data_IF_977629091739
#
_entry.id   IF_977629091739
#
_cell.length_a   1.000
_cell.length_b   1.000
_cell.length_c   1.000
_cell.angle_alpha   90.00
_cell.angle_beta   90.00
_cell.angle_gamma   90.00
#
_symmetry.space_group_name_H-M   'P 1'
#
loop_
_entity.id
_entity.type
_entity.pdbx_description
1 polymer ?
#
# COMPACT_ATOMS: atom_id res chain seq x y z
N UNK A 1 2.57 -10.83 15.49
CA UNK A 1 1.31 -10.47 15.88
C UNK A 1 1.12 -8.71 15.33
N UNK A 2 0.28 -8.75 14.64
CA UNK A 2 -0.21 -7.26 14.15
C UNK A 2 -0.68 -6.39 15.57
N UNK A 3 0.48 -4.97 15.91
CA UNK A 3 -0.17 -4.69 16.75
C UNK A 3 -1.48 -3.89 17.26
N UNK A 4 -2.01 -3.74 17.98
CA UNK A 4 -3.36 -3.19 18.27
C UNK A 4 -3.32 -1.52 17.46
N UNK A 5 -2.62 -0.65 17.41
CA UNK A 5 -2.85 0.38 16.58
C UNK A 5 -2.95 0.28 15.08
N UNK A 6 -2.57 -0.66 14.52
CA UNK A 6 -2.07 -1.25 13.30
C UNK A 6 -3.53 -1.53 12.91
N UNK A 7 -3.94 -2.82 13.98
CA UNK A 7 -4.99 -3.35 13.96
C UNK A 7 -6.66 -2.20 13.53
N UNK A 8 -6.48 -1.00 14.49
CA UNK A 8 -7.76 -0.39 14.58
C UNK A 8 -7.45 0.66 13.05
N UNK A 9 -6.20 0.68 12.46
CA UNK A 9 -5.99 1.52 11.69
C UNK A 9 -6.86 0.98 10.09
N UNK A 10 -6.32 -0.76 10.28
CA UNK A 10 -7.12 -1.36 9.29
C UNK A 10 -8.26 -1.41 9.16
N UNK A 11 -9.06 -1.44 10.46
CA UNK A 11 -10.71 -1.76 10.79
C UNK A 11 -11.45 -0.62 10.05
N UNK A 12 -10.45 0.88 9.77
CA UNK A 12 -11.13 1.96 9.70
C UNK A 12 -11.19 1.94 7.81
N UNK A 13 -10.55 1.04 7.09
CA UNK A 13 -10.20 1.23 5.54
C UNK A 13 -11.42 0.61 4.94
N UNK A 14 -12.28 0.67 3.83
CA UNK A 14 -13.35 0.00 3.47
C UNK A 14 -12.26 -1.39 2.72
N UNK A 15 -13.33 -2.56 3.00
CA UNK A 15 -12.78 -3.54 2.37
C UNK A 15 -13.50 -3.20 1.18
N UNK A 16 -13.02 -4.05 0.20
CA UNK A 16 -13.06 -4.65 -1.22
C UNK A 16 -13.62 -5.93 -1.75
N UNK A 17 -14.63 -5.71 -2.51
CA UNK A 17 -15.75 -7.23 -2.57
C UNK A 17 -15.28 -7.64 -4.12
N UNK A 18 -14.72 -6.93 -5.14
CA UNK A 18 -14.58 -7.93 -6.16
C UNK A 18 -13.34 -8.24 -6.36
N UNK A 19 -13.45 -9.58 -6.98
CA UNK A 19 -11.94 -10.76 -7.18
C UNK A 19 -11.51 -10.10 -8.64
N UNK A 20 -11.39 -9.16 -9.04
CA UNK A 20 -10.80 -8.88 -10.39
C UNK A 20 -9.44 -7.78 -10.52
N UNK A 21 -8.33 -8.58 -11.25
CA UNK A 21 -7.43 -8.12 -11.80
C UNK A 21 -6.79 -7.18 -13.23
N UNK A 22 -6.34 -6.94 -13.09
CA UNK A 22 -6.10 -6.13 -14.94
C UNK A 22 -6.18 -6.92 -15.94
N UNK A 23 -6.45 -7.80 -16.30
CA UNK A 23 -7.12 -8.84 -17.33
C UNK A 23 -8.83 -8.80 -17.51
N UNK A 24 -9.22 -8.23 -16.33
CA UNK A 24 -10.78 -8.60 -15.97
C UNK A 24 -11.75 -7.62 -16.71
N UNK A 25 -11.28 -6.56 -17.66
CA UNK A 25 -11.74 -5.71 -17.93
C UNK A 25 -12.52 -4.99 -17.47
N UNK A 26 -14.09 -5.18 -17.22
CA UNK A 26 -14.71 -3.70 -16.92
C UNK A 26 -15.23 -4.07 -15.34
N UNK A 27 -14.76 -5.57 -15.18
CA UNK A 27 -14.78 -6.31 -13.69
C UNK A 27 -13.22 -5.17 -12.73
N UNK A 28 -12.55 -5.21 -13.69
CA UNK A 28 -10.70 -4.28 -13.35
C UNK A 28 -11.37 -2.92 -13.03
N UNK A 29 -12.40 -2.43 -13.67
CA UNK A 29 -12.69 -0.75 -13.62
C UNK A 29 -13.91 -0.57 -12.51
N UNK A 30 -14.68 -1.58 -11.97
CA UNK A 30 -15.47 -1.90 -10.82
C UNK A 30 -14.46 -1.92 -9.80
N UNK A 31 -13.26 -2.98 -9.92
CA UNK A 31 -12.47 -2.92 -8.80
C UNK A 31 -11.09 -1.50 -8.52
N UNK A 32 -11.04 -0.80 -9.59
CA UNK A 32 -10.44 -0.01 -9.11
C UNK A 32 -11.54 1.22 -8.87
N UNK A 33 -12.31 1.59 -9.02
CA UNK A 33 -13.40 2.42 -7.87
C UNK A 33 -13.31 2.09 -6.46
N UNK A 34 -13.82 1.05 -6.14
CA UNK A 34 -13.38 0.87 -5.06
C UNK A 34 -11.82 0.65 -3.87
N UNK A 35 -10.86 0.36 -5.01
CA UNK A 35 -9.28 0.26 -4.54
C UNK A 35 -9.77 2.72 -4.41
N UNK A 36 -9.65 3.23 -5.26
CA UNK A 36 -10.07 4.68 -5.11
C UNK A 36 -10.70 5.07 -4.28
N UNK A 37 -11.74 4.49 -4.01
CA UNK A 37 -12.75 4.88 -3.00
C UNK A 37 -11.91 4.22 -1.20
N UNK A 38 -11.23 3.03 -1.14
CA UNK A 38 -10.84 2.96 -0.26
C UNK A 38 -9.39 3.24 0.37
N UNK A 39 -8.55 4.05 -0.97
CA UNK A 39 -7.46 4.77 -0.66
C UNK A 39 -7.85 6.72 -0.37
N UNK A 40 -8.99 7.22 -0.63
CA UNK A 40 -9.46 8.07 -0.72
C UNK A 40 -10.04 8.31 0.92
N UNK A 41 -10.61 6.93 1.89
CA UNK A 41 -11.22 7.38 2.79
C UNK A 41 -9.96 6.76 3.79
N UNK A 42 -8.77 6.51 3.45
CA UNK A 42 -7.89 6.05 4.50
C UNK A 42 -6.84 7.56 3.96
N UNK A 43 -6.61 7.91 3.27
CA UNK A 43 -5.88 9.29 3.21
C UNK A 43 -6.83 10.46 4.14
N UNK A 44 -8.15 10.53 4.30
CA UNK A 44 -9.24 11.12 4.86
C UNK A 44 -9.31 10.96 6.41
N UNK A 45 -9.32 9.63 7.11
CA UNK A 45 -8.95 9.60 7.75
C UNK A 45 -7.04 9.79 8.78
N UNK A 46 -6.59 9.79 7.81
CA UNK A 46 -4.94 9.47 8.29
C UNK A 46 -5.11 11.64 8.35
N UNK A 47 -5.94 12.36 7.76
CA UNK A 47 -5.89 13.86 8.00
C UNK A 47 -6.55 14.24 8.85
N UNK A 48 -7.91 13.37 9.20
CA UNK A 48 -8.71 13.99 10.84
C UNK A 48 -7.82 13.91 12.10
N UNK A 49 -6.53 12.79 11.73
CA UNK A 49 -5.88 11.99 12.51
C UNK A 49 -4.09 12.65 12.66
N UNK A 50 -4.05 13.93 12.19
CA UNK A 50 -2.99 15.15 11.63
C UNK A 50 -1.86 13.62 11.37
N UNK A 51 -2.13 13.04 10.60
CA UNK A 51 -1.42 11.81 10.52
C UNK A 51 -1.10 11.72 8.87
N UNK A 52 -1.16 12.35 7.94
CA UNK A 52 -0.68 12.63 6.59
C UNK A 52 0.31 12.15 6.05
N UNK A 53 0.23 11.18 5.43
CA UNK A 53 2.30 10.71 5.22
C UNK A 53 2.17 9.86 4.06
N UNK A 54 1.03 9.99 2.74
CA UNK A 54 1.77 9.56 1.72
C UNK A 54 0.35 10.12 0.85
N UNK A 55 1.19 10.07 -0.46
CA UNK A 55 -0.09 10.65 -1.92
C UNK A 55 -0.12 9.53 -2.81
N UNK A 56 -0.71 9.12 -3.64
CA UNK A 56 -0.70 8.30 -4.88
C UNK A 56 -1.74 8.66 -5.88
N UNK A 57 -0.92 8.43 -6.81
CA UNK A 57 -1.49 8.58 -8.50
C UNK A 57 -1.35 7.30 -9.35
N UNK A 58 -2.39 6.93 -10.51
CA UNK A 58 -1.92 5.80 -10.94
C UNK A 58 -1.87 6.17 -12.33
N UNK A 59 -1.68 5.76 -13.17
CA UNK A 59 -1.88 5.68 -15.12
C UNK A 59 -3.42 5.54 -15.34
N UNK A 60 -3.71 5.76 -16.56
CA UNK A 60 -5.22 5.79 -16.99
C UNK A 60 -5.88 4.47 -16.72
N UNK A 61 -5.10 3.12 -17.11
CA UNK A 61 -5.64 1.82 -16.95
C UNK A 61 -5.62 1.55 -15.19
N UNK A 62 -4.74 2.16 -14.17
CA UNK A 62 -4.68 1.53 -12.90
C UNK A 62 -3.84 0.27 -12.46
N UNK A 63 -2.71 0.63 -13.67
CA UNK A 63 -1.92 -0.70 -13.67
C UNK A 63 -0.43 -0.06 -12.91
N UNK A 64 -0.33 1.24 -13.24
CA UNK A 64 0.86 1.64 -12.83
C UNK A 64 0.74 2.61 -11.60
N UNK A 65 0.56 2.38 -10.40
CA UNK A 65 1.12 3.23 -9.34
C UNK A 65 2.58 4.08 -8.68
N UNK A 66 2.05 5.59 -9.10
CA UNK A 66 3.61 6.24 -8.46
C UNK A 66 2.67 7.49 -7.39
N UNK A 67 3.87 8.10 -7.12
CA UNK A 67 3.48 9.14 -5.92
C UNK A 67 4.72 9.34 -4.98
N UNK A 68 4.81 9.70 -3.77
CA UNK A 68 5.46 10.17 -2.29
C UNK A 68 4.69 9.38 -1.59
N UNK A 69 5.63 8.86 -0.22
CA UNK A 69 5.30 8.99 0.76
C UNK A 69 6.44 10.08 1.99
N UNK A 70 5.86 10.32 2.82
CA UNK A 70 6.86 10.73 3.86
C UNK A 70 6.86 10.15 5.48
N UNK A 71 7.40 10.90 5.98
CA UNK A 71 7.76 10.24 7.66
C UNK A 71 8.39 11.43 8.18
N UNK A 72 8.09 11.85 9.73
CA UNK A 72 8.24 12.88 10.66
C UNK A 72 9.04 12.37 11.63
N UNK A 73 10.17 12.50 11.67
CA UNK A 73 11.05 11.83 12.85
C UNK A 73 11.81 13.31 13.23
N UNK A 74 11.98 13.19 14.18
CA UNK A 74 12.80 14.48 15.34
C UNK A 74 12.20 15.53 14.54
N UNK A 75 11.23 15.88 14.27
CA UNK A 75 10.56 17.60 13.72
C UNK A 75 11.51 17.60 12.48
N UNK A 76 12.32 16.38 11.73
CA UNK A 76 12.53 16.50 10.16
C UNK A 76 11.27 15.44 9.41
N UNK A 77 11.29 15.95 8.36
CA UNK A 77 10.40 15.58 7.38
C UNK A 77 11.36 14.81 5.60
N UNK A 78 11.42 13.51 6.10
CA UNK A 78 11.70 12.47 4.67
C UNK A 78 11.02 12.48 4.01
N UNK A 79 10.91 12.67 2.35
CA UNK A 79 10.14 12.22 1.73
C UNK A 79 11.11 11.45 1.08
N UNK A 80 9.95 10.33 0.37
CA UNK A 80 10.67 9.22 -0.99
C UNK A 80 9.78 9.18 -1.60
N UNK A 81 10.12 8.75 -3.37
CA UNK A 81 9.26 8.59 -4.18
C UNK A 81 9.10 6.91 -4.04
N UNK A 82 7.67 6.76 -3.67
CA UNK A 82 6.76 5.16 -4.12
C UNK A 82 6.82 5.45 -5.70
N UNK A 83 6.54 3.78 -6.33
CA UNK A 83 6.49 3.43 -7.25
C UNK A 83 5.93 2.02 -7.36
N UNK A 84 4.82 1.28 -7.72
CA UNK A 84 4.49 -0.38 -8.07
C UNK A 84 3.59 -0.37 -9.25
N UNK A 85 3.85 -1.63 -9.41
CA UNK A 85 3.13 -2.09 -10.79
C UNK A 85 1.95 -3.03 -9.75
N UNK A 86 0.73 -2.85 -10.59
CA UNK A 86 -0.17 -4.09 -10.27
C UNK A 86 -0.22 -5.07 -10.72
N UNK A 87 0.62 -6.12 -10.35
CA UNK A 87 0.57 -7.84 -10.87
C UNK A 87 -0.82 -8.22 -11.62
N UNK A 88 -0.78 -9.16 -12.82
CA UNK A 88 -1.28 -9.67 -13.31
C UNK A 88 -2.42 -10.44 -12.39
N UNK A 89 -1.55 -11.31 -11.62
CA UNK A 89 -2.58 -11.89 -10.67
C UNK A 89 -3.07 -11.37 -9.31
N UNK A 90 -3.11 -10.28 -9.32
CA UNK A 90 -4.30 -9.37 -8.39
C UNK A 90 -5.18 -9.59 -8.80
N UNK A 91 -6.01 -9.34 -7.57
CA UNK A 91 -5.89 -9.21 -5.74
C UNK A 91 -5.36 -10.26 -5.36
N UNK A 92 -4.91 -11.70 -5.75
CA UNK A 92 -4.58 -13.08 -5.86
C UNK A 92 -3.29 -12.55 -4.78
N UNK A 93 -2.26 -11.87 -5.65
CA UNK A 93 -0.98 -11.54 -5.28
C UNK A 93 -0.63 -9.99 -4.94
N UNK A 94 -0.53 -9.70 -4.03
CA UNK A 94 -0.09 -7.81 -3.67
C UNK A 94 1.09 -7.22 -4.33
N UNK A 95 0.53 -6.25 -4.67
CA UNK A 95 1.59 -5.16 -5.36
C UNK A 95 2.87 -5.41 -4.52
N UNK A 96 3.84 -5.34 -5.30
CA UNK A 96 5.43 -5.04 -4.59
C UNK A 96 5.94 -3.72 -4.57
N UNK A 97 5.67 -3.01 -3.24
CA UNK A 97 5.89 -1.43 -3.47
C UNK A 97 7.16 -1.16 -3.59
N UNK A 98 7.61 -0.14 -4.09
CA UNK A 98 9.23 0.26 -4.38
C UNK A 98 9.57 1.74 -3.63
N UNK A 99 10.43 1.77 -3.16
CA UNK A 99 11.16 2.87 -2.69
C UNK A 99 12.53 3.04 -3.30
N UNK A 100 12.98 3.45 -4.51
CA UNK A 100 14.03 3.50 -5.20
C UNK A 100 14.82 4.42 -4.19
N UNK A 101 14.75 5.10 -3.42
CA UNK A 101 15.70 6.14 -2.92
C UNK A 101 16.41 5.55 -1.59
N UNK A 102 15.86 4.21 -1.14
CA UNK A 102 16.16 3.87 -0.38
C UNK A 102 16.97 2.52 -0.56
N UNK A 103 17.25 2.04 -2.29
CA UNK A 103 17.93 0.64 -2.88
C UNK A 103 19.33 0.78 -2.19
N UNK A 104 19.59 -0.08 -1.59
CA UNK A 104 21.19 0.03 -0.77
C UNK A 104 21.24 0.03 0.07
N UNK A 105 20.30 1.07 1.20
CA UNK A 105 20.34 2.12 1.74
C UNK A 105 20.59 1.09 3.00
N UNK A 106 19.04 0.08 3.29
CA UNK A 106 18.75 -0.61 4.20
C UNK A 106 18.79 -2.37 3.64
N UNK A 107 18.82 -3.06 4.82
CA UNK A 107 19.23 -4.61 5.02
C UNK A 107 17.76 -5.18 4.70
N UNK A 108 16.79 -4.48 4.64
CA UNK A 108 15.44 -4.62 4.72
C UNK A 108 14.86 -4.12 3.37
N UNK A 109 15.46 -3.97 2.44
CA UNK A 109 14.98 -3.95 0.94
C UNK A 109 15.43 -5.27 -0.28
N UNK A 110 14.73 -5.79 -1.02
CA UNK A 110 14.84 -6.84 -2.45
C UNK A 110 15.98 -5.41 -3.14
N UNK A 111 16.51 -6.39 -4.07
CA UNK A 111 17.02 -5.20 -5.33
C UNK A 111 16.67 -4.37 -5.94
N UNK A 112 16.34 -3.17 -6.28
CA UNK A 112 15.82 -2.42 -7.02
C UNK A 112 14.62 -1.67 -5.95
N UNK A 113 14.94 -1.51 -5.14
CA UNK A 113 14.51 -0.50 -3.81
C UNK A 113 12.90 -1.10 -3.21
N UNK A 114 12.75 -2.61 -3.58
CA UNK A 114 11.28 -2.89 -3.71
C UNK A 114 11.55 -3.29 -1.52
N UNK A 115 10.36 -3.27 -1.46
CA UNK A 115 10.52 -3.54 0.20
C UNK A 115 10.61 -4.86 0.54
N UNK A 116 10.89 -5.25 1.58
CA UNK A 116 10.84 -7.06 2.45
C UNK A 116 10.11 -6.82 3.23
N UNK A 117 8.55 -7.06 2.05
CA UNK A 117 7.68 -7.33 3.17
C UNK A 117 7.99 -8.02 4.19
N UNK A 118 7.48 -8.62 5.66
CA UNK A 118 8.00 -9.53 6.10
C UNK A 118 7.10 -10.91 5.81
N UNK A 119 7.52 -11.70 6.26
CA UNK A 119 6.88 -13.46 6.14
C UNK A 119 5.70 -13.43 6.62
N UNK A 120 5.26 -12.68 7.30
CA UNK A 120 3.64 -12.51 7.86
C UNK A 120 2.95 -11.83 6.75
N UNK A 121 3.26 -11.01 6.03
CA UNK A 121 2.59 -10.33 5.33
C UNK A 121 2.18 -11.58 4.04
N UNK A 122 2.56 -12.16 3.13
CA UNK A 122 2.12 -12.97 2.41
C UNK A 122 0.84 -13.99 3.14
N UNK A 123 1.17 -14.66 3.95
CA UNK A 123 -0.25 -15.32 5.19
C UNK A 123 -1.47 -14.35 4.97
N UNK A 124 -1.27 -13.70 5.77
CA UNK A 124 -2.00 -12.41 5.79
C UNK A 124 -2.75 -12.24 5.00
N UNK A 125 -2.19 -11.26 3.71
CA UNK A 125 -2.72 -11.26 2.59
C UNK A 125 -3.79 -12.61 2.03
N UNK A 126 -3.46 -13.55 1.73
CA UNK A 126 -3.59 -14.50 1.10
C UNK A 126 -5.19 -15.05 1.62
N UNK A 127 -4.82 -15.05 3.38
CA UNK A 127 -6.40 -14.95 4.03
C UNK A 127 -7.08 -13.91 3.65
N UNK A 128 -7.06 -12.75 3.24
CA UNK A 128 -8.18 -11.89 3.30
C UNK A 128 -8.27 -11.22 1.87
N UNK A 129 -7.65 -12.36 0.79
CA UNK A 129 -8.13 -11.80 -0.33
C UNK A 129 -10.01 -12.28 -0.84
N UNK A 130 -10.71 -10.90 -1.25
CA UNK A 130 -9.98 -10.17 -2.26
C UNK A 130 -10.28 -9.09 -1.87
N UNK A 131 -10.66 -8.91 -0.21
CA UNK A 131 -10.82 -7.98 0.71
C UNK A 131 -10.07 -6.87 1.14
N UNK A 132 -8.72 -7.37 0.43
CA UNK A 132 -7.61 -6.28 1.04
C UNK A 132 -7.17 -5.59 -0.60
N UNK A 133 -6.90 -4.38 -0.07
CA UNK A 133 -6.22 -3.36 -1.51
C UNK A 133 -5.35 -2.72 -1.24
N UNK A 134 -5.04 -2.03 -2.20
CA UNK A 134 -3.86 -1.05 -2.12
C UNK A 134 -3.57 -0.13 -1.12
N UNK A 135 -4.64 0.26 -0.28
CA UNK A 135 -4.55 1.14 0.98
C UNK A 135 -4.51 0.36 2.37
N UNK A 136 -4.66 -1.19 1.88
CA UNK A 136 -3.81 -2.10 2.84
C UNK A 136 -2.69 -2.57 2.71
N UNK A 137 -2.47 -2.50 1.59
CA UNK A 137 -0.94 -2.94 1.55
C UNK A 137 -0.09 -1.69 1.52
N UNK A 138 -0.53 -0.20 1.63
CA UNK A 138 0.20 0.89 2.18
C UNK A 138 0.31 0.84 3.54
N UNK A 139 -0.76 0.58 4.58
CA UNK A 139 -1.25 0.28 5.79
C UNK A 139 -0.15 -0.63 6.20
N UNK A 140 0.02 -1.94 5.73
CA UNK A 140 0.71 -2.54 6.44
C UNK A 140 1.81 -3.00 5.67
N UNK A 141 2.67 -2.41 4.74
CA UNK A 141 3.86 -3.06 3.89
C UNK A 141 4.57 -1.68 4.31
N UNK A 142 4.33 -0.15 3.82
CA UNK A 142 5.29 0.73 4.22
C UNK A 142 5.51 1.65 5.55
N UNK A 143 4.27 1.54 6.04
CA UNK A 143 4.07 1.99 7.16
C UNK A 143 5.24 1.41 8.53
N UNK A 144 5.32 0.10 8.37
CA UNK A 144 6.47 -0.56 9.10
C UNK A 144 7.80 -0.62 8.95
N UNK A 145 8.22 -0.14 8.03
CA UNK A 145 9.39 0.45 6.99
C UNK A 145 9.96 1.77 8.03
N UNK A 146 8.68 3.03 7.84
CA UNK A 146 8.83 3.82 8.22
C UNK A 146 9.50 4.21 9.90
N UNK A 147 8.73 2.86 10.35
CA UNK A 147 9.12 2.59 11.77
C UNK A 147 10.56 2.02 12.39
N UNK A 148 10.90 2.05 10.57
CA UNK A 148 12.92 0.73 11.33
C UNK A 148 13.72 2.48 10.41
N UNK A 149 13.37 3.06 10.07
CA UNK A 149 14.57 4.27 9.88
C UNK A 149 14.48 5.13 10.87
#
# INVERSE_FOLDING_TARGET
MVDEGTRQTLSKIPLLKTKAGPRDKELWVQRLKEEYQSLIKYVQNNKEADNDWFRLESNKEGTKWFGKCWYIHDLLKYEFDVEFDIPVTYPTTAPEIALPELDGKTAKMYRGGKICLSDHFKPLWARNVPKFGISHAMALGVMFVTLLI
#
